data_IF_497281627983
#
_entry.id   IF_497281627983
#
_cell.length_a   1.000
_cell.length_b   1.000
_cell.length_c   1.000
_cell.angle_alpha   90.00
_cell.angle_beta   90.00
_cell.angle_gamma   90.00
#
_symmetry.space_group_name_H-M   'P 1'
#
loop_
_entity.id
_entity.type
_entity.pdbx_description
1 polymer ?
#
# COMPACT_ATOMS: atom_id res chain seq x y z
N UNK A 1 23.05 16.43 -8.08
CA UNK A 1 21.69 17.18 -7.36
C UNK A 1 21.52 18.02 -6.56
N UNK A 2 21.76 19.46 -5.89
CA UNK A 2 21.35 20.45 -5.20
C UNK A 2 20.47 20.68 -4.90
N UNK A 3 19.24 20.64 -3.39
CA UNK A 3 18.39 20.65 -3.38
C UNK A 3 18.19 21.23 -1.60
N UNK A 4 17.42 21.80 -0.71
CA UNK A 4 17.15 22.08 0.07
C UNK A 4 16.61 20.98 0.88
N UNK A 5 16.67 20.36 2.14
CA UNK A 5 16.01 19.66 3.20
C UNK A 5 14.75 19.65 2.73
N UNK A 6 13.83 18.44 2.25
CA UNK A 6 13.20 18.27 2.31
C UNK A 6 11.56 19.26 3.14
N UNK A 7 12.78 19.14 4.58
CA UNK A 7 11.62 19.70 5.51
C UNK A 7 11.24 21.14 5.73
N UNK A 8 12.47 21.91 4.61
CA UNK A 8 11.91 23.15 4.76
C UNK A 8 10.85 23.90 3.41
N UNK A 9 10.79 22.75 3.16
CA UNK A 9 9.88 23.23 1.49
C UNK A 9 8.59 22.57 1.55
N UNK A 10 8.34 21.57 2.31
CA UNK A 10 7.02 20.92 2.60
C UNK A 10 6.15 21.35 4.18
N UNK A 11 5.22 22.18 3.92
CA UNK A 11 4.81 22.27 5.68
C UNK A 11 4.14 21.05 6.01
N UNK A 12 4.35 20.87 7.74
CA UNK A 12 3.79 19.42 8.11
C UNK A 12 1.90 19.23 7.48
N UNK A 13 2.14 18.34 6.83
CA UNK A 13 1.21 17.93 6.01
C UNK A 13 0.19 17.60 6.97
N UNK A 14 -1.06 18.11 6.37
CA UNK A 14 -2.46 18.12 7.19
C UNK A 14 -2.76 16.75 7.42
N UNK A 15 -2.45 15.75 8.55
CA UNK A 15 -3.27 14.58 8.41
C UNK A 15 -4.13 14.28 7.52
N UNK A 16 -4.94 14.92 7.68
CA UNK A 16 -6.71 14.75 6.68
C UNK A 16 -6.07 14.81 5.30
N UNK A 17 -5.11 15.56 4.99
CA UNK A 17 -4.96 15.51 3.29
C UNK A 17 -4.56 14.75 2.74
N UNK A 18 -3.47 13.95 3.39
CA UNK A 18 -3.00 12.82 3.43
C UNK A 18 -3.97 11.64 3.76
N UNK A 19 -4.57 11.71 4.64
CA UNK A 19 -5.30 10.22 4.83
C UNK A 19 -6.53 10.23 3.63
N UNK A 20 -6.98 11.23 3.54
CA UNK A 20 -8.05 11.72 2.30
C UNK A 20 -7.50 11.34 0.88
N UNK A 21 -5.87 11.41 0.29
CA UNK A 21 -5.19 10.84 -0.45
C UNK A 21 -5.18 9.16 -0.41
N UNK A 22 -4.87 8.35 0.51
CA UNK A 22 -4.56 7.23 0.27
C UNK A 22 -6.02 6.79 0.58
N UNK A 23 -6.70 7.46 1.50
CA UNK A 23 -8.45 6.35 1.53
C UNK A 23 -8.86 6.35 -0.07
N UNK A 24 -8.88 7.22 -0.95
CA UNK A 24 -9.43 7.41 -2.21
C UNK A 24 -9.20 6.77 -2.61
N UNK A 25 -7.53 5.92 -2.88
CA UNK A 25 -6.50 5.02 -3.80
C UNK A 25 -7.11 3.63 -3.01
N UNK A 26 -7.30 3.69 -1.84
CA UNK A 26 -7.47 2.14 -1.44
C UNK A 26 -9.12 1.97 -1.82
N UNK A 27 -9.66 2.86 -1.67
CA UNK A 27 -11.24 2.72 -2.20
C UNK A 27 -11.44 2.00 -3.77
N UNK A 28 -10.23 2.45 -4.67
CA UNK A 28 -10.32 2.31 -6.15
C UNK A 28 -9.57 1.01 -6.45
N UNK A 29 -8.88 0.38 -5.30
CA UNK A 29 -8.52 -0.27 -5.10
C UNK A 29 -9.16 -1.76 -4.68
N UNK A 30 -10.48 -1.61 -4.31
CA UNK A 30 -10.84 -3.23 -3.58
C UNK A 30 -11.85 -3.57 -4.63
N UNK A 31 -12.42 -2.20 -5.88
CA UNK A 31 -12.59 -3.03 -6.98
C UNK A 31 -11.92 -3.25 -7.83
N UNK A 32 -10.83 -2.90 -8.55
CA UNK A 32 -9.48 -2.25 -9.30
C UNK A 32 -8.23 -3.53 -9.04
N UNK A 33 -8.16 -4.61 -7.65
CA UNK A 33 -7.25 -5.90 -7.46
C UNK A 33 -6.44 -5.90 -8.81
N UNK A 34 -7.63 -7.05 -9.34
CA UNK A 34 -7.19 -8.07 -10.23
C UNK A 34 -7.08 -7.27 -11.74
N UNK A 35 -7.34 -6.01 -11.85
CA UNK A 35 -6.99 -5.15 -12.99
C UNK A 35 -5.50 -4.77 -12.47
N UNK A 36 -5.16 -3.82 -11.64
CA UNK A 36 -3.86 -3.16 -11.26
C UNK A 36 -3.26 -3.79 -9.58
N UNK A 37 -2.65 -5.20 -10.09
CA UNK A 37 -2.82 -5.66 -8.78
C UNK A 37 -1.21 -5.31 -8.03
N UNK A 38 -0.06 -4.50 -8.60
CA UNK A 38 1.19 -4.18 -7.88
C UNK A 38 0.52 -2.72 -7.08
N UNK A 39 -0.37 -1.90 -8.09
CA UNK A 39 -0.58 -0.92 -7.39
C UNK A 39 -1.59 -0.76 -6.36
N UNK A 40 -2.60 -1.63 -6.39
CA UNK A 40 -3.45 -1.78 -5.15
C UNK A 40 -2.99 -2.38 -3.81
N UNK A 41 -2.24 -3.67 -4.06
CA UNK A 41 -1.92 -4.43 -3.13
C UNK A 41 -0.72 -2.67 -1.89
N UNK A 42 0.06 -2.32 -2.92
CA UNK A 42 0.88 -1.37 -1.92
C UNK A 42 0.27 -0.32 -1.63
N UNK A 43 -1.02 0.12 -2.09
CA UNK A 43 -1.67 1.22 -1.53
C UNK A 43 -2.66 0.86 -0.57
N UNK A 44 -2.97 -0.51 -0.66
CA UNK A 44 -3.78 -0.79 0.90
C UNK A 44 -3.33 -1.20 1.72
N UNK A 45 -1.64 -1.48 1.47
CA UNK A 45 -0.57 -1.54 2.40
C UNK A 45 -0.64 -0.49 3.37
N UNK A 46 -0.35 0.65 2.27
CA UNK A 46 -0.11 2.21 2.72
C UNK A 46 -1.35 2.48 3.68
N UNK A 47 -2.78 2.36 3.28
CA UNK A 47 -3.52 2.73 4.33
C UNK A 47 -3.53 1.88 5.60
N UNK A 48 -3.51 0.55 6.02
CA UNK A 48 -3.47 -0.05 6.21
C UNK A 48 -2.84 -0.03 7.78
N UNK A 49 -1.01 0.37 7.05
CA UNK A 49 -0.23 0.79 7.73
C UNK A 49 -0.53 2.26 8.43
N UNK A 50 -1.13 3.01 7.99
CA UNK A 50 -1.24 4.29 8.54
C UNK A 50 -2.22 4.55 9.58
N UNK A 51 -3.36 3.50 9.46
CA UNK A 51 -4.25 3.61 9.92
C UNK A 51 -3.44 2.80 11.40
N UNK A 52 -3.09 1.89 10.90
CA UNK A 52 -2.32 0.91 12.44
C UNK A 52 -1.19 2.15 13.32
N UNK A 53 -0.12 2.48 12.64
CA UNK A 53 1.15 3.08 13.45
C UNK A 53 0.68 4.64 13.03
N UNK A 54 0.16 5.06 12.73
CA UNK A 54 0.12 6.94 11.97
C UNK A 54 1.10 7.40 11.33
N UNK A 55 1.99 6.23 10.96
CA UNK A 55 3.11 5.97 9.72
C UNK A 55 3.05 6.57 8.49
N UNK A 56 3.44 7.36 7.71
CA UNK A 56 3.35 7.99 6.63
C UNK A 56 4.53 6.86 5.52
N UNK A 57 3.76 6.04 5.04
CA UNK A 57 5.04 4.90 4.18
C UNK A 57 5.09 5.20 2.63
N UNK A 58 6.19 5.31 1.60
CA UNK A 58 5.69 5.00 0.64
C UNK A 58 5.65 3.47 0.10
N UNK A 59 4.95 3.19 -1.13
CA UNK A 59 4.73 2.00 -2.03
C UNK A 59 5.78 1.50 -1.36
N UNK A 60 7.40 1.17 -1.80
CA UNK A 60 8.36 -0.05 -1.28
C UNK A 60 8.25 -0.04 -0.11
N UNK A 61 8.80 1.01 1.20
CA UNK A 61 8.45 0.56 2.48
C UNK A 61 7.27 -0.04 3.28
N UNK A 62 5.99 0.51 2.50
CA UNK A 62 5.09 -0.68 3.01
C UNK A 62 4.63 -2.37 2.19
N UNK A 63 5.19 -2.08 1.24
CA UNK A 63 5.51 -3.59 0.74
C UNK A 63 7.24 -4.55 1.51
N UNK A 64 8.10 -3.85 1.95
CA UNK A 64 8.89 -4.46 2.84
C UNK A 64 7.89 -4.46 3.73
N UNK A 65 7.85 -3.79 4.75
CA UNK A 65 6.96 -4.59 5.75
C UNK A 65 6.37 -4.98 5.73
N UNK A 66 5.26 -5.46 5.28
CA UNK A 66 4.62 -6.61 4.70
C UNK A 66 5.65 -7.69 4.42
N UNK A 67 6.45 -7.86 4.15
CA UNK A 67 6.83 -9.13 4.52
C UNK A 67 7.37 -10.13 5.44
N UNK A 68 6.51 -9.81 6.90
CA UNK A 68 6.48 -10.36 8.09
C UNK A 68 4.98 -10.69 8.00
N UNK A 69 4.44 -10.56 7.06
CA UNK A 69 2.77 -10.66 6.72
C UNK A 69 2.40 -12.42 6.85
N UNK A 70 1.07 -12.39 6.78
CA UNK A 70 1.04 -14.07 6.26
C UNK A 70 0.85 -13.80 4.56
N UNK A 71 0.91 -12.64 4.27
CA UNK A 71 0.91 -12.23 2.74
C UNK A 71 2.31 -12.24 2.15
N UNK A 72 3.33 -12.85 2.84
CA UNK A 72 4.38 -12.20 2.40
C UNK A 72 4.92 -12.90 0.96
N UNK A 73 4.26 -13.88 0.60
CA UNK A 73 4.43 -14.56 -0.52
C UNK A 73 4.16 -13.82 -1.72
N UNK A 74 2.52 -13.48 -1.81
CA UNK A 74 2.31 -12.45 -2.48
C UNK A 74 2.83 -10.83 -2.79
N UNK A 75 3.30 -10.52 -1.28
CA UNK A 75 3.96 -9.25 -1.59
C UNK A 75 5.20 -9.25 -1.59
N UNK A 76 5.92 -10.33 -1.64
CA UNK A 76 7.39 -10.14 -3.00
C UNK A 76 7.31 -10.50 -4.11
N UNK A 77 6.38 -10.97 -4.38
CA UNK A 77 5.22 -11.24 -6.20
C UNK A 77 5.87 -9.40 -6.61
N UNK A 78 4.56 -9.07 -5.46
CA UNK A 78 4.65 -7.93 -5.93
C UNK A 78 5.71 -6.73 -5.99
N UNK A 79 6.43 -7.00 -5.21
CA UNK A 79 7.60 -6.00 -5.49
C UNK A 79 8.63 -6.61 -6.54
N UNK A 80 8.80 -8.01 -6.41
CA UNK A 80 9.51 -8.41 -7.88
C UNK A 80 8.98 -7.99 -8.88
N UNK A 81 7.52 -8.16 -9.31
CA UNK A 81 6.99 -7.65 -10.15
C UNK A 81 7.19 -5.52 -10.50
N UNK A 82 6.99 -4.77 -9.46
CA UNK A 82 7.35 -3.51 -10.01
C UNK A 82 8.90 -3.20 -10.18
N UNK A 83 9.94 -4.24 -10.04
CA UNK A 83 10.86 -4.28 -10.49
C UNK A 83 11.20 -4.76 -11.91
N UNK A 84 10.19 -5.15 -12.24
CA UNK A 84 10.08 -5.15 -13.81
C UNK A 84 10.73 -6.90 -14.07
N UNK A 85 10.25 -7.44 -12.88
CA UNK A 85 10.21 -8.98 -13.47
C UNK A 85 8.83 -9.49 -13.69
N UNK A 86 8.70 -10.59 -14.68
CA UNK A 86 7.40 -10.87 -15.20
C UNK A 86 6.64 -11.93 -14.52
N UNK A 87 6.14 -11.61 -13.54
CA UNK A 87 5.86 -12.23 -12.67
C UNK A 87 3.94 -12.00 -12.79
N UNK A 88 3.57 -13.85 -12.59
CA UNK A 88 1.65 -13.78 -12.93
C UNK A 88 1.01 -13.24 -10.83
N UNK A 89 -0.04 -13.20 -11.41
CA UNK A 89 -0.77 -13.15 -9.55
C UNK A 89 -2.04 -14.08 -10.38
N UNK A 90 -2.78 -15.31 -9.00
CA UNK A 90 -3.85 -15.86 -9.29
C UNK A 90 -4.98 -14.89 -8.64
N UNK A 91 -6.20 -14.65 -8.98
CA UNK A 91 -7.32 -13.85 -8.61
C UNK A 91 -7.46 -14.43 -7.48
N UNK A 92 -7.40 -15.23 -7.18
CA UNK A 92 -7.80 -16.19 -5.57
C UNK A 92 -6.79 -15.74 -4.53
N UNK A 93 -5.18 -15.38 -4.87
CA UNK A 93 -4.07 -14.51 -4.03
C UNK A 93 -4.54 -13.21 -3.69
N UNK A 94 -4.87 -12.69 -5.10
CA UNK A 94 -5.33 -11.16 -4.93
C UNK A 94 -6.51 -11.01 -3.90
N UNK A 95 -7.31 -11.49 -4.11
CA UNK A 95 -8.98 -11.35 -3.58
C UNK A 95 -8.39 -11.87 -2.56
N UNK A 96 -8.12 -13.21 -1.64
CA UNK A 96 -7.71 -13.17 -0.51
C UNK A 96 -6.74 -12.16 0.27
N UNK A 97 -5.95 -11.41 -0.34
CA UNK A 97 -5.23 -10.40 0.06
C UNK A 97 -5.96 -9.36 0.23
N UNK A 98 -7.00 -9.04 -0.44
CA UNK A 98 -7.66 -7.92 -0.59
C UNK A 98 -8.86 -7.74 0.58
N UNK A 99 -9.61 -9.06 0.59
CA UNK A 99 -10.61 -9.68 2.02
C UNK A 99 -9.77 -9.08 3.54
N UNK A 100 -8.72 -9.73 3.38
CA UNK A 100 -7.69 -10.32 4.52
C UNK A 100 -7.79 -8.09 5.06
N UNK A 101 -6.93 -7.89 4.56
CA UNK A 101 -6.52 -6.43 4.43
C UNK A 101 -7.62 -5.31 4.84
N UNK A 102 -8.85 -5.56 4.13
CA UNK A 102 -10.09 -4.82 4.11
C UNK A 102 -10.98 -5.33 5.28
N UNK A 103 -10.75 -6.02 5.77
CA UNK A 103 -11.23 -6.51 7.36
C UNK A 103 -10.18 -5.89 8.30
N UNK A 104 -8.70 -5.68 7.95
CA UNK A 104 -7.99 -5.19 9.36
C UNK A 104 -8.28 -3.69 9.27
N UNK A 105 -8.38 -2.99 8.04
CA UNK A 105 -8.64 -1.41 7.90
C UNK A 105 -9.94 -1.13 8.21
N UNK A 106 -11.25 -2.37 8.28
CA UNK A 106 -12.22 -1.63 8.85
C UNK A 106 -12.57 -1.91 10.43
N UNK A 107 -11.81 -2.74 11.05
CA UNK A 107 -11.42 -3.21 12.45
C UNK A 107 -10.96 -1.97 13.09
N UNK A 108 -10.16 -0.83 12.27
CA UNK A 108 -9.12 0.65 12.78
C UNK A 108 -10.14 1.64 12.41
N UNK A 109 -10.87 1.52 11.91
CA UNK A 109 -11.95 2.83 11.69
C UNK A 109 -13.49 3.01 12.58
#
# INVERSE_FOLDING_TARGET
MYGVPICEVFPVIPKKDYLDSIMNDYKDCLENVLEAPVYCVLNILRVYLYLLEGRICSKDEAGRWAMNSPYASTVGKVLKRRRGEAISFSDEELLAFKEYYQKKVEALN
#
